data_IF_641501451744
#
_entry.id   IF_641501451744
#
_cell.length_a   1.000
_cell.length_b   1.000
_cell.length_c   1.000
_cell.angle_alpha   90.00
_cell.angle_beta   90.00
_cell.angle_gamma   90.00
#
_symmetry.space_group_name_H-M   'P 1'
#
loop_
_entity.id
_entity.type
_entity.pdbx_description
1 polymer ?
#
# COMPACT_ATOMS: atom_id res chain seq x y z
N UNK A 1 -6.33 20.27 -5.95
CA UNK A 1 -5.41 19.18 -6.49
C UNK A 1 -6.49 18.15 -7.01
N UNK A 2 -6.87 17.55 -8.48
CA UNK A 2 -7.65 16.74 -8.77
C UNK A 2 -7.27 14.94 -8.25
N UNK A 3 -7.92 14.46 -7.91
CA UNK A 3 -7.64 13.11 -7.26
C UNK A 3 -7.36 12.14 -8.67
N UNK A 4 -6.20 11.11 -8.55
CA UNK A 4 -5.86 10.60 -9.50
C UNK A 4 -7.32 9.59 -9.60
N UNK A 5 -7.60 8.81 -10.47
CA UNK A 5 -8.45 7.91 -10.23
C UNK A 5 -7.59 6.25 -10.26
N UNK A 6 -7.73 5.35 -9.81
CA UNK A 6 -6.81 4.13 -9.96
C UNK A 6 -6.49 3.85 -11.48
N UNK A 7 -7.18 3.96 -12.07
CA UNK A 7 -6.62 3.44 -13.43
C UNK A 7 -6.16 4.73 -14.56
N UNK A 8 -5.91 6.00 -14.17
CA UNK A 8 -4.77 6.71 -14.53
C UNK A 8 -3.39 6.38 -13.76
N UNK A 9 -3.57 6.15 -12.51
CA UNK A 9 -2.77 5.82 -11.62
C UNK A 9 -1.71 4.10 -12.17
N UNK A 10 -2.57 3.45 -12.77
CA UNK A 10 -1.92 2.55 -13.11
C UNK A 10 -1.32 2.72 -15.04
N UNK A 11 -1.52 3.36 -15.36
CA UNK A 11 -1.67 4.19 -16.55
C UNK A 11 -0.65 5.04 -16.74
N UNK A 12 -0.17 5.66 -15.17
CA UNK A 12 1.37 6.72 -15.39
C UNK A 12 2.53 6.43 -15.64
N UNK A 13 3.45 6.47 -16.18
CA UNK A 13 4.45 6.27 -16.73
C UNK A 13 5.65 6.12 -15.81
N UNK A 14 5.62 7.32 -14.49
CA UNK A 14 6.53 7.36 -13.26
C UNK A 14 5.95 6.57 -12.33
N UNK A 15 4.78 5.61 -12.41
CA UNK A 15 4.42 5.04 -11.19
C UNK A 15 4.82 4.03 -11.69
N UNK A 16 4.53 3.34 -12.92
CA UNK A 16 5.18 2.37 -13.70
C UNK A 16 6.68 2.07 -13.71
N UNK A 17 7.40 3.08 -13.40
CA UNK A 17 8.85 2.85 -13.48
C UNK A 17 9.57 2.96 -12.25
N UNK A 18 9.00 3.29 -11.39
CA UNK A 18 8.84 3.24 -9.71
C UNK A 18 8.48 1.64 -8.94
N UNK A 19 7.43 1.14 -9.67
CA UNK A 19 7.04 0.03 -9.67
C UNK A 19 7.83 -1.56 -10.21
N UNK A 20 8.85 -0.82 -10.72
CA UNK A 20 9.90 -1.43 -11.74
C UNK A 20 11.33 -1.37 -10.92
N UNK A 21 11.44 -0.07 -10.11
CA UNK A 21 12.49 -0.39 -9.56
C UNK A 21 12.84 -0.96 -8.42
N UNK A 22 11.32 -0.70 -7.56
CA UNK A 22 11.37 -1.30 -6.37
C UNK A 22 11.05 -3.17 -6.64
N UNK A 23 10.72 -3.42 -8.23
CA UNK A 23 10.68 -4.76 -8.62
C UNK A 23 9.27 -5.00 -7.73
N UNK A 24 7.88 -4.08 -7.61
CA UNK A 24 6.38 -4.44 -7.46
C UNK A 24 5.60 -5.06 -9.05
N UNK A 25 5.08 -6.04 -8.72
CA UNK A 25 4.17 -6.22 -10.56
C UNK A 25 2.95 -5.11 -10.30
N UNK A 26 2.67 -4.54 -11.76
CA UNK A 26 1.75 -3.94 -11.94
C UNK A 26 0.30 -4.61 -11.15
N UNK A 27 0.07 -6.25 -11.20
CA UNK A 27 -0.68 -6.63 -10.78
C UNK A 27 -0.80 -6.84 -9.21
N UNK A 28 -0.23 -6.31 -8.56
CA UNK A 28 0.00 -6.32 -6.95
C UNK A 28 -0.40 -5.19 -6.74
N UNK A 29 0.21 -4.34 -7.42
CA UNK A 29 -0.14 -2.46 -6.98
C UNK A 29 -1.75 -2.59 -7.24
N UNK A 30 -2.31 -3.20 -9.12
CA UNK A 30 -3.95 -2.82 -8.59
C UNK A 30 -4.79 -2.98 -8.21
N UNK A 31 -4.56 -4.80 -7.34
CA UNK A 31 -5.30 -5.64 -6.12
C UNK A 31 -4.91 -4.05 -4.99
N UNK A 32 -4.12 -3.67 -4.64
CA UNK A 32 -3.57 -2.76 -3.66
C UNK A 32 -4.81 -2.07 -3.80
N UNK A 33 -4.83 -1.37 -5.13
CA UNK A 33 -6.09 -0.12 -5.74
C UNK A 33 -7.03 -0.75 -5.23
N UNK A 34 -7.48 -1.54 -5.96
CA UNK A 34 -8.87 -2.05 -5.40
C UNK A 34 -9.16 -2.56 -4.06
N UNK A 35 -8.27 -2.96 -3.19
CA UNK A 35 -8.81 -2.96 -2.16
C UNK A 35 -8.59 -1.68 -1.56
N UNK A 36 -8.12 -0.65 -1.44
CA UNK A 36 -7.91 0.51 -1.29
C UNK A 36 -9.35 1.20 -1.26
N UNK A 37 -9.74 1.07 -2.77
CA UNK A 37 -10.89 1.74 -3.24
C UNK A 37 -12.18 1.15 -2.44
N UNK A 38 -12.38 -0.17 -2.13
CA UNK A 38 -13.61 -0.48 -1.74
C UNK A 38 -13.53 -0.51 0.00
N UNK A 39 -12.16 -0.04 0.71
CA UNK A 39 -12.01 0.21 2.01
C UNK A 39 -12.79 1.50 2.01
N UNK A 40 -12.43 2.69 1.19
CA UNK A 40 -12.73 4.04 1.01
C UNK A 40 -14.09 3.94 1.01
N UNK A 41 -15.13 2.97 0.23
CA UNK A 41 -16.10 3.06 -0.13
C UNK A 41 -16.64 2.42 1.07
N UNK A 42 -16.09 1.61 1.93
CA UNK A 42 -16.78 1.72 3.24
C UNK A 42 -16.63 2.57 4.21
N UNK A 43 -18.18 2.89 4.93
CA UNK A 43 -17.75 4.24 6.06
C UNK A 43 -17.26 3.39 7.62
N UNK A 44 -16.23 4.27 7.41
CA UNK A 44 -15.34 4.12 8.27
C UNK A 44 -15.43 3.80 10.10
N UNK A 45 -15.68 2.08 9.72
CA UNK A 45 -15.87 2.27 11.14
C UNK A 45 -14.60 0.80 11.20
N UNK A 46 -13.75 1.14 11.03
CA UNK A 46 -12.18 0.28 11.79
C UNK A 46 -11.07 0.21 11.08
N UNK A 47 -10.81 1.46 11.21
CA UNK A 47 -9.35 1.53 10.34
C UNK A 47 -8.02 1.05 11.93
N UNK A 48 -8.80 0.13 12.53
CA UNK A 48 -7.69 -0.50 13.50
C UNK A 48 -6.88 -1.30 13.18
N UNK A 49 -7.71 -2.22 11.93
CA UNK A 49 -6.48 -3.48 12.03
C UNK A 49 -5.46 -3.63 11.22
N UNK A 50 -5.09 -2.30 10.00
CA UNK A 50 -4.18 -2.46 9.63
C UNK A 50 -2.75 -1.81 10.16
N UNK A 51 -2.52 -0.83 11.15
CA UNK A 51 -1.73 -0.77 11.94
C UNK A 51 -1.02 -1.41 12.73
N UNK A 52 -1.75 -2.64 13.32
CA UNK A 52 -1.64 -3.48 14.24
C UNK A 52 -0.58 -4.30 13.55
N UNK A 53 -0.68 -4.70 12.80
CA UNK A 53 0.10 -6.03 12.19
C UNK A 53 1.30 -5.76 11.73
N UNK A 54 2.18 -4.63 11.53
CA UNK A 54 2.83 -4.00 11.06
C UNK A 54 4.26 -3.30 11.63
N UNK A 55 3.15 -3.14 13.03
CA UNK A 55 4.05 -3.07 14.20
C UNK A 55 4.85 -4.07 14.95
N UNK A 56 4.10 -5.26 15.08
CA UNK A 56 4.93 -6.57 15.52
C UNK A 56 6.28 -7.44 15.02
N UNK A 57 5.94 -7.03 13.77
CA UNK A 57 7.11 -7.80 12.96
C UNK A 57 8.87 -6.68 12.93
N UNK A 58 8.99 -5.51 13.08
CA UNK A 58 10.08 -5.33 13.28
C UNK A 58 11.05 -4.91 14.38
N UNK A 59 10.44 -5.60 15.51
CA UNK A 59 10.87 -5.22 17.24
C UNK A 59 12.00 -6.05 17.51
N UNK A 60 12.11 -7.18 16.86
CA UNK A 60 12.92 -8.52 17.75
C UNK A 60 14.66 -8.07 17.08
N UNK A 61 14.99 -7.52 16.47
CA UNK A 61 16.69 -7.77 16.71
C UNK A 61 17.47 -7.04 17.16
N UNK A 62 16.93 -5.58 17.68
CA UNK A 62 17.47 -4.76 18.69
C UNK A 62 18.46 -5.24 19.76
N UNK A 63 17.93 -5.81 20.36
CA UNK A 63 18.15 -6.31 21.63
C UNK A 63 19.69 -6.75 21.88
N UNK A 64 20.24 -7.62 21.01
CA UNK A 64 21.65 -8.32 21.10
C UNK A 64 23.05 -8.43 21.29
N UNK A 65 23.09 -6.84 21.69
CA UNK A 65 24.45 -6.21 21.81
C UNK A 65 24.44 -4.54 22.62
N UNK A 66 24.65 -5.31 23.95
CA UNK A 66 25.41 -4.72 25.24
C UNK A 66 25.79 -5.86 25.84
#
# INVERSE_FOLDING_TARGET
>A
MPEMTSSEMLRDPLIRQMLRADKISLASFAALLDAAARENARPAGDRAFVSAKMRDSWSIDAAAFI
#
